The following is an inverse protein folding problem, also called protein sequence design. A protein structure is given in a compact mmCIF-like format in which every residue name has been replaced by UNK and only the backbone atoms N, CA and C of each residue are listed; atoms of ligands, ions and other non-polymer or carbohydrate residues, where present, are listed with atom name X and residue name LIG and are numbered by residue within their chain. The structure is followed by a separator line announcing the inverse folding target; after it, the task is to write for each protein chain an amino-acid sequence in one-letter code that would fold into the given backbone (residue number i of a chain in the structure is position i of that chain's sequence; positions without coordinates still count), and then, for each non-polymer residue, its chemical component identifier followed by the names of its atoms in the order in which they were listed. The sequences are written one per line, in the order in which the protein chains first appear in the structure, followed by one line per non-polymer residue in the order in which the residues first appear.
data_IF_522062747701
#
_entry.id   IF_522062747701
#
_cell.length_a   1.000
_cell.length_b   1.000
_cell.length_c   1.000
_cell.angle_alpha   90.00
_cell.angle_beta   90.00
_cell.angle_gamma   90.00
#
_symmetry.space_group_name_H-M   'P 1'
#
loop_
_entity.id
_entity.type
_entity.pdbx_description
1 polymer ?
#
# COMPACT_ATOMS: atom_id res chain seq x y z
N UNK A 1 -18.65 -46.92 -0.67
CA UNK A 1 -17.99 -45.86 -1.76
C UNK A 1 -17.78 -44.52 -0.96
N UNK A 2 -16.48 -43.85 -0.30
CA UNK A 2 -16.19 -43.20 0.34
C UNK A 2 -16.18 -41.73 -0.68
N UNK A 3 -17.24 -40.76 -0.01
CA UNK A 3 -17.04 -39.79 -1.22
C UNK A 3 -15.80 -38.47 -0.43
N UNK A 4 -14.59 -38.75 -1.33
CA UNK A 4 -13.29 -37.46 -0.96
C UNK A 4 -14.17 -36.06 -1.32
N UNK A 5 -14.72 -35.58 -0.44
CA UNK A 5 -14.99 -34.08 -0.66
C UNK A 5 -13.08 -33.17 -1.00
N UNK A 6 -13.06 -32.84 -1.90
CA UNK A 6 -12.39 -31.79 -2.32
C UNK A 6 -12.00 -30.32 -1.63
N UNK A 7 -11.18 -30.52 -0.69
CA UNK A 7 -11.03 -29.02 -0.13
C UNK A 7 -10.80 -28.06 -1.57
N UNK A 8 -12.12 -27.29 -1.84
CA UNK A 8 -11.72 -25.82 -2.39
C UNK A 8 -10.39 -24.78 -2.03
N UNK A 9 -10.06 -24.66 -3.37
CA UNK A 9 -9.01 -23.60 -3.29
C UNK A 9 -9.19 -22.55 -3.06
N UNK A 10 -9.04 -21.71 -1.26
CA UNK A 10 -9.40 -21.09 -1.51
C UNK A 10 -8.34 -19.81 -2.12
N UNK A 11 -8.71 -18.85 -3.12
CA UNK A 11 -8.33 -18.50 -3.91
C UNK A 11 -7.92 -16.90 -3.46
N UNK A 12 -6.84 -16.67 -3.63
CA UNK A 12 -6.25 -15.64 -2.81
C UNK A 12 -7.07 -13.81 -3.10
N UNK A 13 -8.02 -13.82 -1.91
CA UNK A 13 -8.59 -12.70 -1.77
C UNK A 13 -7.89 -11.18 -2.66
N UNK A 14 -9.03 -10.85 -3.95
CA UNK A 14 -8.77 -9.93 -4.80
C UNK A 14 -8.32 -8.63 -3.72
N UNK A 15 -7.41 -8.27 -3.56
CA UNK A 15 -7.03 -6.42 -3.08
C UNK A 15 -7.25 -5.57 -4.27
N UNK A 16 -8.09 -4.99 -4.30
CA UNK A 16 -8.55 -4.26 -4.78
C UNK A 16 -6.88 -3.52 -5.42
N UNK A 17 -6.80 -2.92 -6.61
CA UNK A 17 -5.73 -2.06 -7.14
C UNK A 17 -5.38 -0.61 -6.08
N UNK A 18 -6.42 -0.38 -5.52
CA UNK A 18 -6.11 0.76 -4.82
C UNK A 18 -5.71 0.28 -3.43
N UNK A 19 -6.12 -0.76 -3.27
CA UNK A 19 -5.13 -0.97 -1.52
C UNK A 19 -3.71 -1.95 -1.75
N UNK A 20 -3.60 -2.37 -2.65
CA UNK A 20 -2.46 -2.25 -3.12
C UNK A 20 -1.24 -1.57 -3.21
N UNK A 21 -1.75 -0.21 -3.69
CA UNK A 21 -1.32 1.23 -4.01
C UNK A 21 -1.18 1.87 -2.68
N UNK A 22 -1.93 1.46 -1.64
CA UNK A 22 -2.02 2.06 -0.46
C UNK A 22 -0.70 1.05 0.77
N UNK A 23 -0.58 0.10 0.56
CA UNK A 23 -0.15 -0.82 1.03
C UNK A 23 1.74 -0.46 0.65
N UNK A 24 2.20 -0.70 -0.62
CA UNK A 24 3.07 -0.02 -1.63
C UNK A 24 3.46 0.83 -0.88
N UNK A 25 2.57 2.13 -0.67
CA UNK A 25 3.24 3.44 -0.27
C UNK A 25 3.52 2.99 1.18
N UNK A 26 2.70 2.59 2.20
CA UNK A 26 3.24 2.29 3.47
C UNK A 26 4.62 1.62 3.79
N UNK A 27 4.35 0.84 2.87
CA UNK A 27 5.86 0.42 2.77
C UNK A 27 7.09 0.71 2.53
N UNK A 28 7.10 1.53 1.54
CA UNK A 28 7.74 2.49 1.22
C UNK A 28 7.97 3.60 2.15
N UNK A 29 7.29 4.57 3.40
CA UNK A 29 7.36 5.35 4.22
C UNK A 29 8.95 4.48 5.04
N UNK A 30 7.88 3.12 5.53
CA UNK A 30 8.56 2.99 6.72
C UNK A 30 10.18 2.22 5.78
N UNK A 31 10.23 1.84 4.60
CA UNK A 31 11.42 1.45 4.33
C UNK A 31 12.49 2.79 4.26
N UNK A 32 11.97 4.07 3.76
CA UNK A 32 12.61 5.15 4.24
C UNK A 32 13.02 5.57 5.93
N UNK A 33 12.23 5.54 6.83
CA UNK A 33 12.17 5.24 8.13
C UNK A 33 13.33 4.90 8.69
N UNK A 34 13.63 3.44 8.09
CA UNK A 34 14.39 2.68 8.46
C UNK A 34 15.83 2.81 7.65
N UNK A 35 15.87 4.14 7.08
CA UNK A 35 17.55 3.82 6.02
C UNK A 35 17.50 2.68 4.64
N UNK A 36 16.45 1.87 4.99
CA UNK A 36 16.77 0.94 4.15
C UNK A 36 16.22 0.52 2.27
N UNK A 37 17.76 0.53 2.14
CA UNK A 37 17.85 0.35 0.56
C UNK A 37 16.56 -0.82 -0.14
N UNK A 38 15.85 -0.52 -0.65
CA UNK A 38 14.68 -1.76 -1.36
C UNK A 38 14.58 -1.30 -2.99
N UNK A 39 14.58 -2.34 -4.10
CA UNK A 39 14.27 -1.77 -5.18
C UNK A 39 12.44 -1.42 -4.93
N UNK A 40 12.28 -0.94 -5.63
CA UNK A 40 11.11 -0.22 -6.03
C UNK A 40 10.20 -0.76 -7.49
N UNK A 41 8.75 -1.42 -7.38
CA UNK A 41 8.35 -2.16 -7.93
C UNK A 41 8.37 -1.51 -9.80
N UNK A 42 8.67 -1.52 -10.74
CA UNK A 42 8.61 -0.70 -11.82
C UNK A 42 7.27 0.00 -12.04
N UNK A 43 7.26 1.42 -12.46
CA UNK A 43 6.26 1.97 -12.37
C UNK A 43 6.14 3.17 -10.92
N UNK A 44 5.98 2.20 -9.85
CA UNK A 44 6.07 2.76 -8.93
C UNK A 44 5.80 4.06 -8.69
N UNK A 45 7.25 5.14 -8.72
CA UNK A 45 7.38 6.25 -8.57
C UNK A 45 6.72 6.94 -9.27
N UNK A 46 6.08 6.38 -10.84
CA UNK A 46 5.24 7.29 -11.80
C UNK A 46 3.87 7.34 -11.49
N UNK A 47 3.33 6.27 -10.75
CA UNK A 47 1.97 6.27 -10.23
C UNK A 47 1.85 7.17 -8.90
N UNK A 48 2.89 7.29 -7.70
CA UNK A 48 2.93 7.87 -6.94
C UNK A 48 3.14 9.56 -6.91
N UNK A 49 3.73 9.57 -8.19
CA UNK A 49 3.71 11.37 -8.69
C UNK A 49 2.30 11.75 -9.03
N UNK A 50 1.88 10.60 -10.02
CA UNK A 50 0.67 11.16 -10.82
C UNK A 50 -0.30 11.20 -9.74
N UNK A 51 -0.28 10.64 -8.71
CA UNK A 51 -1.38 10.83 -7.13
C UNK A 51 -0.74 12.51 -6.18
N UNK A 52 0.76 12.97 -7.03
CA UNK A 52 0.99 13.94 -5.78
C UNK A 52 1.61 13.25 -4.43
N UNK A 53 1.84 12.28 -4.10
CA UNK A 53 2.36 11.45 -3.15
C UNK A 53 3.82 11.62 -2.71
N UNK A 54 4.62 11.44 -3.85
CA UNK A 54 5.97 11.22 -3.85
C UNK A 54 6.66 12.41 -4.88
N UNK A 55 7.41 13.42 -4.54
CA UNK A 55 7.76 14.16 -5.46
C UNK A 55 9.74 14.06 -5.13
N UNK A 56 10.17 14.46 -6.36
CA UNK A 56 11.43 14.29 -6.75
C UNK A 56 12.29 15.51 -5.97
N UNK A 57 13.27 15.11 -4.82
CA UNK A 57 14.21 16.65 -4.62
C UNK A 57 15.75 15.83 -5.03
N UNK A 58 16.36 16.92 -5.41
CA UNK A 58 17.32 16.59 -5.86
C UNK A 58 17.93 14.96 -6.07
N UNK A 59 17.27 14.47 -7.36
CA UNK A 59 17.16 13.39 -7.45
C UNK A 59 16.32 12.30 -6.68
N UNK A 60 16.19 12.51 -5.29
CA UNK A 60 15.63 11.47 -4.22
C UNK A 60 14.52 11.38 -4.18
N UNK A 61 13.72 10.44 -4.45
CA UNK A 61 12.06 10.65 -4.44
C UNK A 61 11.51 10.82 -2.45
N UNK A 62 11.06 11.70 -2.56
CA UNK A 62 10.42 12.07 -1.08
C UNK A 62 8.89 12.07 -0.59
N UNK A 63 8.23 11.90 0.17
CA UNK A 63 6.68 11.42 0.44
C UNK A 63 6.76 13.26 0.54
N UNK A 64 5.84 13.87 -0.04
CA UNK A 64 4.68 15.09 -0.02
C UNK A 64 4.00 15.07 1.45
N UNK A 65 3.19 16.15 1.95
CA UNK A 65 2.33 16.68 2.40
C UNK A 65 1.41 15.80 2.31
N UNK A 66 0.47 15.49 1.21
CA UNK A 66 -0.35 15.06 0.37
C UNK A 66 -0.59 13.94 0.56
N UNK A 67 1.17 12.69 0.19
CA UNK A 67 0.94 11.42 0.30
C UNK A 67 1.30 11.25 1.91
N UNK A 68 2.02 12.01 2.97
CA UNK A 68 1.92 11.94 4.47
C UNK A 68 0.01 11.60 4.83
N UNK A 69 -0.25 12.52 4.30
CA UNK A 69 -1.80 12.99 4.54
C UNK A 69 -2.33 11.34 4.41
N UNK A 70 -2.35 11.47 3.16
CA UNK A 70 -3.40 10.05 2.78
C UNK A 70 -2.66 8.72 3.78
N UNK A 71 -0.74 8.49 3.91
CA UNK A 71 -0.98 7.39 4.77
C UNK A 71 -1.24 7.57 5.90
N UNK A 72 -1.61 8.52 6.49
CA UNK A 72 -2.41 8.66 7.83
C UNK A 72 -4.25 8.16 7.87
N UNK A 73 -4.51 8.36 6.79
CA UNK A 73 -5.93 7.74 6.38
C UNK A 73 -6.13 6.11 6.34
N UNK A 74 -4.90 5.67 5.21
CA UNK A 74 -4.91 4.58 5.67
C UNK A 74 -4.24 3.44 6.34
N UNK A 75 -3.79 4.18 7.69
CA UNK A 75 -2.93 3.82 8.93
C UNK A 75 -4.24 3.53 9.75
N UNK A 76 -5.22 4.43 9.85
CA UNK A 76 -6.44 4.48 10.32
C UNK A 76 -7.06 3.39 10.00
N UNK A 77 -7.27 2.20 10.96
CA UNK A 77 -8.15 1.47 11.16
C UNK A 77 -9.31 1.90 10.71
N UNK A 78 -10.21 1.22 9.78
CA UNK A 78 -11.32 1.54 9.58
C UNK A 78 -12.05 0.81 11.14
N UNK A 79 -12.11 1.53 12.02
CA UNK A 79 -12.68 1.95 13.10
C UNK A 79 -14.44 1.74 12.78
N UNK A 80 -14.55 0.87 12.74
CA UNK A 80 -16.33 0.94 12.34
C UNK A 80 -16.87 1.35 13.41
N UNK A 81 -17.51 2.36 12.70
CA UNK A 81 -18.65 3.45 13.86
C UNK A 81 -19.78 2.30 14.39
N UNK A 82 -19.33 1.73 15.34
CA UNK A 82 -20.04 1.00 16.10
C UNK A 82 -19.93 1.79 17.74
N UNK A 83 -20.95 2.53 17.68
CA UNK A 83 -21.32 3.54 18.49
C UNK A 83 -22.07 5.06 18.10
N UNK A 84 -23.31 4.55 18.38
CA UNK A 84 -24.22 4.87 19.43
C UNK A 84 -25.87 4.05 18.62
#
# INVERSE_FOLDING_TARGET
MRQHTNPIPSYPMHTSRAEELERDFLAYLNMISQNKARLLPPGFLADYQAFGWIEMRNGVPCPTDAGMQAARHMSRPHHASSRR
#
